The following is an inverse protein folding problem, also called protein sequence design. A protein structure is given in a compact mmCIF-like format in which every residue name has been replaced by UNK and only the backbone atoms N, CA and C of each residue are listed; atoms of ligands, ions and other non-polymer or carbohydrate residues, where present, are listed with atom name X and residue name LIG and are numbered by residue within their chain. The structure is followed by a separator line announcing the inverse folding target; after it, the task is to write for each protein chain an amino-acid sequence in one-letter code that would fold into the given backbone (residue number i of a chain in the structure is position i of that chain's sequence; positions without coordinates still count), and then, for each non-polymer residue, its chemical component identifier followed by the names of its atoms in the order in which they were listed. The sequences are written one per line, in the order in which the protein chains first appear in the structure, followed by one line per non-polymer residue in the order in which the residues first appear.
data_IF_211823398922
#
_entry.id   IF_211823398922
#
_cell.length_a   1.000
_cell.length_b   1.000
_cell.length_c   1.000
_cell.angle_alpha   90.00
_cell.angle_beta   90.00
_cell.angle_gamma   90.00
#
_symmetry.space_group_name_H-M   'P 1'
#
loop_
_entity.id
_entity.type
_entity.pdbx_description
1 polymer ?
#
# COMPACT_ATOMS: atom_id res chain seq x y z
N UNK A 1 20.07 19.98 4.79
CA UNK A 1 19.39 21.26 4.68
C UNK A 1 18.06 21.45 4.44
N UNK A 2 17.23 22.29 4.51
CA UNK A 2 15.90 22.22 4.44
C UNK A 2 15.16 22.92 2.99
N UNK A 3 14.72 21.90 2.06
CA UNK A 3 14.59 22.74 0.74
C UNK A 3 13.91 23.83 0.48
N UNK A 4 13.97 24.97 -0.10
CA UNK A 4 13.12 26.42 -0.23
C UNK A 4 12.38 26.02 -0.96
N UNK A 5 11.29 27.23 -0.73
CA UNK A 5 9.71 26.82 -0.87
C UNK A 5 9.63 26.63 -2.38
N UNK A 6 10.48 27.34 -3.14
CA UNK A 6 10.58 27.29 -4.76
C UNK A 6 10.90 25.99 -5.61
N UNK A 7 11.81 25.30 -4.67
CA UNK A 7 12.46 24.15 -5.04
C UNK A 7 10.85 22.68 -4.34
N UNK A 8 10.21 23.10 -3.40
CA UNK A 8 9.51 22.40 -3.22
C UNK A 8 8.29 21.91 -4.15
N UNK A 9 7.73 24.01 -4.69
CA UNK A 9 7.02 23.91 -5.48
C UNK A 9 7.39 23.40 -7.22
N UNK A 10 8.54 23.38 -7.15
CA UNK A 10 8.95 22.98 -8.86
C UNK A 10 9.42 21.42 -8.72
N UNK A 11 9.64 20.50 -7.46
CA UNK A 11 9.54 19.18 -7.32
C UNK A 11 7.93 18.91 -7.11
N UNK A 12 7.12 19.37 -6.71
CA UNK A 12 5.57 19.29 -6.54
C UNK A 12 5.02 19.12 -8.10
N UNK A 13 5.33 20.09 -8.79
CA UNK A 13 5.13 20.30 -10.28
C UNK A 13 5.34 19.46 -11.41
N UNK A 14 7.02 18.64 -11.40
CA UNK A 14 7.62 17.85 -11.70
C UNK A 14 7.04 16.97 -11.49
N UNK A 15 6.98 16.80 -10.34
CA UNK A 15 5.92 14.44 -9.60
C UNK A 15 4.19 14.74 -10.47
N UNK A 16 3.65 15.84 -10.47
CA UNK A 16 2.67 15.98 -11.44
C UNK A 16 2.34 16.10 -12.15
N UNK A 17 3.81 16.31 -13.04
CA UNK A 17 3.67 16.36 -14.54
C UNK A 17 4.29 14.84 -15.42
N UNK A 18 5.08 14.07 -14.15
CA UNK A 18 5.29 12.58 -14.53
C UNK A 18 4.35 11.63 -14.30
N UNK A 19 2.98 12.12 -12.95
CA UNK A 19 2.26 11.24 -12.91
C UNK A 19 1.22 11.26 -14.26
N UNK A 20 0.82 12.69 -14.13
CA UNK A 20 -0.02 13.09 -15.85
C UNK A 20 0.62 11.99 -16.93
N UNK A 21 1.71 12.09 -16.91
CA UNK A 21 2.41 11.62 -18.40
C UNK A 21 2.49 10.12 -18.29
N UNK A 22 2.67 9.19 -17.28
CA UNK A 22 2.32 8.03 -17.09
C UNK A 22 1.02 7.50 -16.57
N UNK A 23 0.14 8.33 -16.50
CA UNK A 23 -1.58 8.32 -16.74
C UNK A 23 -1.81 7.99 -18.02
N UNK A 24 -1.21 9.14 -18.88
CA UNK A 24 -2.11 8.81 -20.06
C UNK A 24 -1.46 7.85 -21.29
N UNK A 25 0.27 6.97 -20.61
CA UNK A 25 0.46 5.58 -20.75
C UNK A 25 -0.43 4.34 -20.75
N UNK A 26 -0.72 4.35 -19.49
CA UNK A 26 -1.70 3.29 -18.34
C UNK A 26 -2.69 3.30 -19.28
N UNK A 27 -3.86 3.76 -19.96
CA UNK A 27 -4.93 4.27 -20.22
C UNK A 27 -5.22 3.20 -21.66
N UNK A 28 -4.26 3.01 -22.27
CA UNK A 28 -4.16 2.54 -23.67
C UNK A 28 -3.42 0.83 -23.25
N UNK A 29 -3.04 0.43 -21.79
CA UNK A 29 -2.43 -0.88 -21.39
C UNK A 29 -3.33 -1.84 -20.75
N UNK A 30 -3.48 -3.18 -21.66
CA UNK A 30 -4.71 -3.94 -21.66
C UNK A 30 -4.13 -4.52 -20.18
N UNK A 31 -5.45 -4.77 -19.57
CA UNK A 31 -5.18 -5.47 -18.15
C UNK A 31 -4.24 -6.62 -17.69
N UNK A 32 -4.08 -7.47 -18.81
CA UNK A 32 -3.25 -8.54 -18.57
C UNK A 32 -1.74 -8.33 -18.79
N UNK A 33 -1.33 -7.11 -19.18
CA UNK A 33 -0.19 -6.52 -19.43
C UNK A 33 0.39 -5.93 -18.25
N UNK A 34 -0.67 -5.35 -17.32
CA UNK A 34 -0.14 -4.43 -16.37
C UNK A 34 -0.03 -5.63 -15.04
N UNK A 35 -1.02 -6.57 -15.22
CA UNK A 35 -0.38 -7.94 -14.45
C UNK A 35 0.57 -8.64 -14.41
N UNK A 36 1.13 -8.57 -15.97
CA UNK A 36 2.67 -9.40 -16.06
C UNK A 36 3.90 -8.69 -15.92
N UNK A 37 3.55 -7.15 -15.60
CA UNK A 37 4.56 -6.35 -15.35
C UNK A 37 4.87 -6.37 -13.77
N UNK A 38 3.37 -6.03 -13.48
CA UNK A 38 3.01 -5.99 -11.69
C UNK A 38 4.21 -7.16 -11.34
N UNK A 39 3.61 -8.52 -11.83
CA UNK A 39 4.67 -9.82 -11.47
C UNK A 39 5.96 -9.53 -11.45
N UNK A 40 6.57 -9.26 -12.72
CA UNK A 40 8.29 -8.90 -12.74
C UNK A 40 8.69 -7.63 -11.80
N UNK A 41 7.50 -6.59 -11.46
CA UNK A 41 8.17 -5.87 -10.57
C UNK A 41 8.01 -6.55 -8.63
N UNK A 42 7.15 -7.19 -8.46
CA UNK A 42 7.05 -7.97 -7.12
C UNK A 42 8.04 -9.12 -7.06
N UNK A 43 8.54 -9.62 -7.93
CA UNK A 43 10.06 -10.77 -8.25
C UNK A 43 11.11 -9.62 -7.95
N UNK A 44 11.50 -8.35 -8.63
CA UNK A 44 12.27 -7.91 -8.44
C UNK A 44 12.71 -6.91 -6.96
N UNK A 45 11.36 -6.72 -6.42
CA UNK A 45 11.73 -6.67 -4.67
C UNK A 45 11.69 -7.73 -4.24
N UNK A 46 11.36 -8.90 -4.17
CA UNK A 46 11.18 -10.08 -3.31
C UNK A 46 13.10 -10.68 -3.86
N UNK A 47 13.74 -10.06 -5.14
CA UNK A 47 15.25 -10.38 -5.16
C UNK A 47 16.21 -9.50 -4.45
N UNK A 48 15.57 -8.81 -3.75
CA UNK A 48 16.59 -7.64 -3.23
C UNK A 48 16.75 -8.26 -2.04
N UNK A 49 18.15 -8.41 -1.27
CA UNK A 49 18.21 -9.26 -0.29
C UNK A 49 18.14 -8.39 1.37
N UNK A 50 19.15 -6.90 1.05
CA UNK A 50 18.76 -6.48 2.15
C UNK A 50 17.44 -5.80 2.42
N UNK A 51 16.74 -5.98 3.89
CA UNK A 51 15.94 -5.48 4.32
C UNK A 51 15.80 -3.73 3.60
N UNK A 52 16.23 -2.77 4.29
CA UNK A 52 16.03 -1.63 4.30
C UNK A 52 16.25 -1.30 2.35
N UNK A 53 16.84 -1.44 1.76
CA UNK A 53 17.02 -1.43 0.58
C UNK A 53 16.09 -1.90 -0.51
N UNK A 54 15.42 -2.92 0.55
CA UNK A 54 13.87 -3.64 -0.18
C UNK A 54 12.70 -2.42 0.19
N UNK A 55 12.66 -2.17 1.24
CA UNK A 55 11.92 -0.80 1.05
C UNK A 55 11.67 -0.03 0.74
N UNK A 56 13.09 0.66 0.50
CA UNK A 56 13.38 1.87 -0.66
C UNK A 56 13.01 1.81 -1.91
N UNK A 57 13.05 0.27 -2.34
CA UNK A 57 12.54 0.45 -3.78
C UNK A 57 10.67 0.05 -3.48
N UNK A 58 10.70 -0.61 -2.50
CA UNK A 58 8.91 -0.48 -2.76
C UNK A 58 8.74 1.01 -2.19
N UNK A 59 9.18 1.99 -1.61
CA UNK A 59 8.51 3.39 -1.52
C UNK A 59 8.98 4.46 -2.65
N UNK A 60 9.87 4.14 -2.83
CA UNK A 60 10.63 5.26 -4.13
C UNK A 60 10.13 4.82 -5.64
N UNK A 61 9.92 3.73 -6.00
CA UNK A 61 10.11 3.25 -7.46
C UNK A 61 8.51 2.55 -7.36
N UNK A 62 8.42 1.10 -6.89
CA UNK A 62 6.99 0.48 -7.24
C UNK A 62 5.91 1.33 -6.23
N UNK A 63 5.70 2.03 -5.39
CA UNK A 63 4.24 3.04 -5.13
C UNK A 63 4.25 3.89 -6.13
N UNK A 64 5.11 4.70 -6.43
CA UNK A 64 5.16 6.07 -7.55
C UNK A 64 4.53 5.53 -8.81
N UNK A 65 5.20 4.07 -9.22
CA UNK A 65 4.95 3.68 -10.91
C UNK A 65 3.03 2.92 -10.73
N UNK A 66 2.52 2.29 -9.54
CA UNK A 66 1.36 1.56 -9.56
C UNK A 66 0.43 2.20 -9.11
N UNK A 67 0.65 3.56 -8.01
CA UNK A 67 -0.64 4.14 -7.12
C UNK A 67 -1.58 4.53 -8.31
N UNK A 68 -1.56 4.98 -9.14
CA UNK A 68 -1.78 6.10 -10.15
C UNK A 68 -3.30 4.84 -10.52
N UNK A 69 -2.68 3.93 -10.95
CA UNK A 69 -3.51 2.26 -11.56
C UNK A 69 -4.17 1.97 -10.50
N UNK A 70 -3.64 1.79 -9.08
CA UNK A 70 -4.40 2.01 -8.22
C UNK A 70 -5.70 2.77 -7.64
N UNK A 71 -5.41 4.39 -7.97
CA UNK A 71 -6.16 5.44 -7.66
C UNK A 71 -7.56 5.49 -8.51
N UNK A 72 -6.93 5.22 -9.88
CA UNK A 72 -8.01 4.80 -11.08
C UNK A 72 -9.49 3.83 -10.98
N UNK A 73 -8.41 2.54 -10.03
CA UNK A 73 -9.34 1.32 -9.52
C UNK A 73 -10.29 2.15 -8.19
N UNK A 74 -9.91 3.01 -7.45
CA UNK A 74 -10.47 3.23 -6.01
C UNK A 74 -11.56 4.02 -5.79
N UNK A 75 -10.85 5.28 -7.09
CA UNK A 75 -11.98 6.41 -8.35
C UNK A 75 -13.95 5.46 -8.54
N UNK A 76 -13.35 4.13 -8.84
CA UNK A 76 -13.72 3.49 -9.98
C UNK A 76 -15.24 3.26 -8.68
N UNK A 77 -16.46 2.67 -9.42
CA UNK A 77 -17.44 1.92 -8.44
C UNK A 77 -17.03 0.28 -8.69
N UNK A 78 -15.93 -0.12 -9.15
CA UNK A 78 -15.40 -1.45 -9.77
C UNK A 78 -15.09 -2.47 -8.31
N UNK A 79 -16.20 -3.38 -8.11
CA UNK A 79 -15.96 -4.56 -7.01
C UNK A 79 -15.10 -5.45 -7.50
N UNK A 80 -14.64 -5.37 -8.95
CA UNK A 80 -13.43 -6.96 -9.58
C UNK A 80 -12.45 -6.66 -8.05
N UNK A 81 -11.56 -7.91 -8.60
CA UNK A 81 -10.56 -8.13 -7.72
C UNK A 81 -9.37 -7.27 -8.74
N UNK A 82 -8.67 -5.99 -7.97
CA UNK A 82 -7.34 -5.44 -8.69
C UNK A 82 -6.30 -5.92 -7.98
N UNK A 83 -5.16 -6.80 -8.46
CA UNK A 83 -4.10 -7.39 -7.86
C UNK A 83 -3.12 -5.87 -8.24
N UNK A 84 -3.24 -5.03 -8.91
CA UNK A 84 -2.20 -3.72 -8.66
C UNK A 84 -2.78 -3.17 -7.01
N UNK A 85 -3.69 -2.72 -7.07
CA UNK A 85 -4.59 -2.25 -5.47
C UNK A 85 -4.08 -2.65 -4.42
N UNK A 86 -4.25 -4.49 -4.59
CA UNK A 86 -3.93 -5.11 -3.27
C UNK A 86 -2.31 -4.92 -3.27
N UNK A 87 -1.45 -5.08 -3.95
CA UNK A 87 -0.16 -4.94 -3.81
C UNK A 87 0.34 -3.72 -3.67
N UNK A 88 -0.48 -2.17 -3.80
CA UNK A 88 0.26 -1.04 -2.76
C UNK A 88 -0.49 -1.17 -1.70
N UNK A 89 -1.65 -1.66 -1.28
CA UNK A 89 -1.76 -1.43 0.34
C UNK A 89 -0.60 -2.77 0.98
N UNK A 90 -0.23 -3.63 0.21
CA UNK A 90 0.80 -4.45 0.96
C UNK A 90 2.36 -3.34 1.33
N UNK A 91 2.40 -2.36 0.33
CA UNK A 91 3.65 -1.83 -0.23
C UNK A 91 3.95 -0.71 0.97
N UNK A 92 1.98 0.02 1.28
CA UNK A 92 2.05 1.01 1.98
C UNK A 92 2.50 0.47 3.52
N UNK A 93 1.87 -0.78 3.82
CA UNK A 93 2.29 -1.37 5.19
C UNK A 93 3.78 -1.12 5.45
N UNK A 94 3.95 -2.02 4.39
CA UNK A 94 5.97 -2.55 4.72
C UNK A 94 6.60 -1.40 4.32
N UNK A 95 6.18 -0.22 4.31
CA UNK A 95 6.69 0.82 3.80
C UNK A 95 6.71 2.24 4.98
N UNK A 96 5.58 1.62 5.79
CA UNK A 96 5.05 2.44 7.16
C UNK A 96 4.49 3.56 6.73
N UNK A 97 3.79 3.73 5.46
CA UNK A 97 2.87 4.46 5.28
C UNK A 97 1.27 4.72 5.84
N UNK A 98 0.89 4.25 6.53
CA UNK A 98 0.42 4.00 7.52
C UNK A 98 -1.20 4.74 8.12
N UNK A 99 -1.55 6.26 7.69
CA UNK A 99 -2.13 7.08 7.12
C UNK A 99 -2.53 6.08 6.07
N UNK A 100 -2.21 6.24 5.12
CA UNK A 100 -2.73 5.91 3.55
C UNK A 100 -2.96 4.26 3.57
N UNK A 101 -1.86 3.48 4.15
CA UNK A 101 -2.29 2.19 3.96
C UNK A 101 -3.63 1.47 4.91
N UNK A 102 -4.23 2.40 6.09
CA UNK A 102 -4.86 2.33 6.82
C UNK A 102 -7.01 2.61 5.79
N UNK A 103 -6.82 3.48 5.32
CA UNK A 103 -7.76 3.98 4.32
C UNK A 103 -7.83 3.48 2.89
N UNK A 104 -6.80 2.74 2.49
CA UNK A 104 -6.83 1.79 1.58
C UNK A 104 -7.62 0.11 1.94
N UNK A 105 -6.91 0.36 3.11
CA UNK A 105 -7.33 -1.37 3.71
C UNK A 105 -8.60 -1.52 4.02
N UNK A 106 -9.43 -0.45 4.84
CA UNK A 106 -10.70 -0.23 4.43
C UNK A 106 -11.24 -0.43 3.38
N UNK A 107 -10.95 0.27 2.33
CA UNK A 107 -11.79 -0.56 1.32
C UNK A 107 -11.54 -1.24 0.48
N UNK A 108 -10.26 -1.88 1.33
CA UNK A 108 -10.04 -3.30 0.40
C UNK A 108 -10.92 -4.27 1.32
N UNK A 109 -11.36 -4.27 2.44
CA UNK A 109 -12.29 -5.15 3.34
C UNK A 109 -13.64 -4.65 3.00
N UNK A 110 -14.23 -3.63 2.66
CA UNK A 110 -15.10 -2.72 2.65
C UNK A 110 -15.86 -3.67 0.47
N UNK A 111 -14.88 -3.57 0.09
CA UNK A 111 -14.96 -3.95 -1.28
C UNK A 111 -14.44 -5.14 -1.52
N UNK A 112 -14.36 -6.45 -0.40
CA UNK A 112 -14.04 -8.08 -0.19
C UNK A 112 -12.72 -8.26 -1.22
N UNK A 113 -11.73 -7.48 -1.26
CA UNK A 113 -10.68 -7.47 -2.20
C UNK A 113 -9.71 -8.51 -1.33
N UNK A 114 -9.04 -9.75 -2.27
CA UNK A 114 -8.40 -10.41 -1.50
C UNK A 114 -6.73 -10.07 -1.45
N UNK A 115 -5.88 -10.45 -0.40
CA UNK A 115 -4.26 -9.96 -0.17
C UNK A 115 -3.87 -11.02 -1.73
N UNK A 116 -2.77 -10.15 -2.11
CA UNK A 116 -2.20 -11.21 -3.08
C UNK A 116 -1.83 -12.69 -2.81
N UNK A 117 -1.64 -13.39 -3.49
CA UNK A 117 -1.25 -14.98 -3.35
C UNK A 117 -0.49 -15.62 -2.36
N UNK A 118 0.52 -14.60 -2.02
CA UNK A 118 2.07 -14.78 -1.62
C UNK A 118 1.22 -14.83 0.27
N UNK A 119 0.43 -14.04 0.17
CA UNK A 119 -0.12 -13.71 1.81
C UNK A 119 -0.96 -15.21 2.00
N UNK A 120 -0.89 -15.88 3.07
CA UNK A 120 -2.02 -16.61 3.90
C UNK A 120 -3.44 -16.27 4.36
N UNK A 121 -3.43 -14.77 4.42
CA UNK A 121 -4.38 -14.38 5.04
C UNK A 121 -5.36 -13.13 4.74
N UNK A 122 -6.84 -13.23 4.78
CA UNK A 122 -6.96 -12.10 4.40
C UNK A 122 -6.49 -10.67 4.86
N UNK A 123 -7.17 -9.75 3.90
CA UNK A 123 -6.74 -7.77 4.70
C UNK A 123 -7.21 -7.94 6.34
N UNK A 124 -8.17 -8.00 6.85
CA UNK A 124 -8.24 -7.74 8.04
C UNK A 124 -7.51 -8.27 8.80
N UNK A 125 -7.34 -9.89 8.91
CA UNK A 125 -5.85 -10.41 9.45
C UNK A 125 -4.10 -9.99 9.42
N UNK A 126 -4.19 -9.42 7.88
CA UNK A 126 -3.08 -9.19 7.78
C UNK A 126 -2.40 -7.53 8.19
N UNK A 127 -3.86 -6.61 8.12
CA UNK A 127 -3.40 -5.90 8.88
C UNK A 127 -2.85 -5.40 10.53
N UNK A 128 -4.28 -5.99 11.06
CA UNK A 128 -4.20 -6.44 12.16
C UNK A 128 -2.86 -6.85 12.74
N UNK A 129 -2.27 -8.13 12.35
CA UNK A 129 -0.94 -8.55 12.80
C UNK A 129 0.39 -7.52 12.32
N UNK A 130 -0.02 -6.61 11.45
CA UNK A 130 1.14 -5.93 10.91
C UNK A 130 0.98 -4.76 11.81
N UNK A 131 -0.09 -4.33 11.90
CA UNK A 131 -0.33 -2.63 13.46
C UNK A 131 0.38 -3.39 15.13
N UNK A 132 -0.23 -4.27 15.14
CA UNK A 132 0.04 -4.88 16.42
C UNK A 132 1.83 -5.34 16.15
N UNK A 133 2.37 -5.68 15.50
CA UNK A 133 4.03 -6.33 15.18
C UNK A 133 4.68 -4.64 14.91
N UNK A 134 4.26 -3.22 14.68
CA UNK A 134 4.57 -2.73 14.37
C UNK A 134 4.41 -1.37 16.17
N UNK A 135 3.12 -1.73 16.99
CA UNK A 135 3.26 -0.91 18.44
C UNK A 135 3.99 -1.65 19.06
N UNK A 136 4.01 -2.94 19.25
CA UNK A 136 4.86 -3.66 19.97
C UNK A 136 6.34 -3.11 19.94
N UNK A 137 6.66 -2.90 18.91
CA UNK A 137 8.22 -2.49 18.12
C UNK A 137 8.75 -0.74 18.71
N UNK A 138 7.17 -0.02 18.28
CA UNK A 138 7.57 1.24 18.66
C UNK A 138 7.13 1.72 20.31
N UNK A 139 6.12 0.48 21.26
CA UNK A 139 6.32 0.91 22.34
C UNK A 139 7.53 0.25 23.22
N UNK A 140 8.18 -0.95 22.48
CA UNK A 140 9.17 -1.35 23.05
C UNK A 140 10.33 -0.39 23.45
N UNK A 141 10.46 0.93 22.38
CA UNK A 141 10.72 2.23 21.98
C UNK A 141 10.21 3.50 23.31
N UNK A 142 9.37 3.03 23.38
CA UNK A 142 9.03 4.21 24.86
C UNK A 142 8.20 5.27 23.49
N UNK A 143 8.21 4.67 22.59
CA UNK A 143 7.29 5.78 21.51
C UNK A 143 6.01 5.82 21.53
N UNK A 144 4.89 6.22 20.79
CA UNK A 144 3.46 6.37 20.65
C UNK A 144 3.17 5.65 19.75
N UNK A 145 2.05 4.33 20.04
CA UNK A 145 0.92 4.03 18.73
C UNK A 145 0.32 4.42 17.96
N UNK A 146 -0.21 5.78 18.96
CA UNK A 146 -1.39 6.37 18.20
C UNK A 146 -1.03 7.32 16.88
N UNK A 147 -2.27 7.08 16.70
CA UNK A 147 -3.65 6.66 16.52
C UNK A 147 -3.68 5.68 15.85
N UNK A 148 -2.99 4.94 15.02
CA UNK A 148 -3.09 3.38 13.97
C UNK A 148 -3.32 2.44 15.12
N UNK A 149 -2.65 1.73 16.23
CA UNK A 149 -3.40 1.00 17.04
C UNK A 149 -4.69 0.97 17.84
N UNK A 150 -5.24 2.55 17.81
CA UNK A 150 -6.14 2.34 18.38
C UNK A 150 -7.60 1.90 17.40
N UNK A 151 -6.94 2.70 16.52
CA UNK A 151 -8.21 2.89 14.84
C UNK A 151 -7.92 1.30 14.61
N UNK A 152 -7.14 0.88 14.33
CA UNK A 152 -7.40 -0.96 13.77
C UNK A 152 -7.77 -1.53 14.81
N UNK A 153 -7.60 -1.90 16.25
CA UNK A 153 -8.09 -2.48 17.04
C UNK A 153 -9.66 -2.14 17.07
N UNK A 154 -10.12 -0.87 17.07
CA UNK A 154 -11.74 -0.44 16.61
C UNK A 154 -12.39 -1.26 15.68
N UNK A 155 -11.55 -1.12 14.34
CA UNK A 155 -12.03 -1.62 13.06
C UNK A 155 -12.21 -3.32 13.97
N UNK A 156 -10.87 -3.82 14.05
CA UNK A 156 -10.90 -5.20 14.56
C UNK A 156 -12.32 -5.98 15.50
N UNK A 157 -12.75 -4.49 16.52
CA UNK A 157 -13.88 -5.08 17.52
C UNK A 157 -15.03 -5.10 16.93
N UNK A 158 -15.32 -4.43 15.72
CA UNK A 158 -16.68 -3.56 15.47
C UNK A 158 -16.96 -3.93 14.18
N UNK A 159 -16.61 -4.20 13.15
CA UNK A 159 -16.53 -4.37 11.84
C UNK A 159 -15.88 -4.91 11.04
N UNK A 160 -14.47 -5.53 11.17
CA UNK A 160 -14.07 -6.85 10.56
C UNK A 160 -14.20 -8.43 11.19
N UNK A 161 -15.36 -9.21 10.77
CA UNK A 161 -15.71 -10.72 10.97
C UNK A 161 -14.15 -11.18 10.92
N UNK A 162 -13.28 -11.62 11.67
CA UNK A 162 -12.28 -12.25 12.03
C UNK A 162 -12.82 -13.61 12.44
N UNK A 163 -12.82 -14.68 11.51
CA UNK A 163 -13.11 -15.73 12.28
C UNK A 163 -11.86 -16.36 12.79
N UNK A 164 -11.51 -16.69 14.38
CA UNK A 164 -10.97 -17.23 15.11
C UNK A 164 -10.73 -18.55 14.50
N UNK A 165 -9.11 -18.89 14.33
CA UNK A 165 -8.66 -20.54 13.94
C UNK A 165 -8.86 -20.54 15.36
N UNK A 166 -9.95 -21.58 16.25
CA UNK A 166 -9.32 -22.38 17.37
C UNK A 166 -8.50 -23.29 16.88
#
# INVERSE_FOLDING_TARGET
MQLSPAQRHSARIAAERLLRQQQSLDSETSLHVQIAALEKDVAAAAAISNRAERMEFKRDVLLPRWMPTAQTWLESDSMHQNPVFAWCVIWLFDTGQFDQALDWADVAIERGQETPAAFGSAFPVFVADTVLAWAETEAAQGQDVEPYFSRTLGNVMQHWNMYEVI
#
